data_IF_018219286632
#
_entry.id   IF_018219286632
#
_cell.length_a   1.000
_cell.length_b   1.000
_cell.length_c   1.000
_cell.angle_alpha   90.00
_cell.angle_beta   90.00
_cell.angle_gamma   90.00
#
_symmetry.space_group_name_H-M   'P 1'
#
loop_
_entity.id
_entity.type
_entity.pdbx_description
1 polymer ?
#
# COMPACT_ATOMS: atom_id res chain seq x y z
N UNK A 1 14.60 24.34 58.10
CA UNK A 1 15.17 23.26 57.15
C UNK A 1 14.67 22.20 56.95
N UNK A 2 14.10 21.42 57.78
CA UNK A 2 13.23 19.61 57.54
C UNK A 2 12.00 20.03 56.85
N UNK A 3 11.00 21.39 56.82
CA UNK A 3 9.67 21.31 56.43
C UNK A 3 9.73 21.06 55.07
N UNK A 4 10.32 21.77 54.19
CA UNK A 4 10.25 22.06 52.87
C UNK A 4 10.60 20.83 52.36
N UNK A 5 11.89 20.11 52.97
CA UNK A 5 12.30 18.58 52.23
C UNK A 5 10.99 17.75 52.29
N UNK A 6 10.45 17.91 53.61
CA UNK A 6 9.26 16.59 53.73
C UNK A 6 7.86 16.49 52.82
N UNK A 7 8.02 18.06 52.47
CA UNK A 7 6.60 18.32 51.52
C UNK A 7 6.91 18.00 49.85
N UNK A 8 8.61 18.33 49.88
CA UNK A 8 8.67 18.19 48.14
C UNK A 8 8.87 16.18 48.23
N UNK A 9 9.39 15.82 49.21
CA UNK A 9 9.21 13.88 49.26
C UNK A 9 7.59 13.59 49.25
N UNK A 10 6.40 13.95 49.94
CA UNK A 10 5.34 13.85 49.92
C UNK A 10 4.93 13.98 48.36
N UNK A 11 4.99 15.19 47.75
CA UNK A 11 4.56 15.66 46.66
C UNK A 11 5.55 14.64 45.76
N UNK A 12 6.03 14.17 45.58
CA UNK A 12 7.11 13.42 44.66
C UNK A 12 6.73 11.95 44.95
N UNK A 13 6.06 11.34 46.01
CA UNK A 13 5.63 10.13 46.21
C UNK A 13 4.06 10.17 45.76
N UNK A 14 3.54 10.83 45.95
CA UNK A 14 2.18 11.36 45.08
C UNK A 14 1.98 11.42 43.61
N UNK A 15 3.47 11.76 42.92
CA UNK A 15 3.52 12.24 41.71
C UNK A 15 3.86 10.47 40.76
N UNK A 16 4.46 9.97 41.77
CA UNK A 16 5.00 8.53 41.60
C UNK A 16 3.65 7.32 41.67
N UNK A 17 2.94 7.39 42.83
CA UNK A 17 1.67 6.87 42.78
C UNK A 17 0.77 6.92 41.75
N UNK A 18 0.44 8.35 41.13
CA UNK A 18 -0.54 8.52 39.92
C UNK A 18 0.06 7.52 39.02
N UNK A 19 1.70 7.93 38.90
CA UNK A 19 2.21 7.28 37.68
C UNK A 19 2.21 5.09 37.42
N UNK A 20 2.07 4.51 38.42
CA UNK A 20 2.12 3.77 38.59
C UNK A 20 0.42 3.14 38.25
N UNK A 21 -0.78 3.73 38.45
CA UNK A 21 -1.81 3.19 38.66
C UNK A 21 -2.87 3.39 37.77
N UNK A 22 -2.04 3.72 36.55
CA UNK A 22 -2.72 4.06 35.15
C UNK A 22 -2.74 2.61 33.89
N UNK A 23 -3.88 1.96 34.10
CA UNK A 23 -4.25 0.83 33.99
C UNK A 23 -3.44 0.64 32.32
N UNK A 24 -2.95 -0.64 32.09
CA UNK A 24 -2.50 -0.76 30.63
C UNK A 24 -3.25 -0.83 29.25
N UNK A 25 -4.69 -0.87 30.14
CA UNK A 25 -6.07 -0.36 28.72
C UNK A 25 -6.17 0.90 28.52
N UNK A 26 -5.43 2.02 28.77
CA UNK A 26 -5.08 3.00 28.31
C UNK A 26 -4.26 3.82 27.27
N UNK A 27 -4.12 2.49 26.71
CA UNK A 27 -3.14 2.55 25.28
C UNK A 27 -3.65 1.36 24.01
N UNK A 28 -5.10 0.92 24.52
CA UNK A 28 -5.48 0.34 23.34
C UNK A 28 -5.87 1.08 22.21
N UNK A 29 -5.04 0.78 21.09
CA UNK A 29 -5.61 1.58 19.69
C UNK A 29 -7.68 0.89 19.67
N UNK A 30 -7.73 2.34 19.25
CA UNK A 30 -9.64 2.39 19.36
C UNK A 30 -9.42 1.34 18.15
N UNK A 31 -10.36 0.20 18.86
CA UNK A 31 -10.98 -1.03 17.77
C UNK A 31 -11.12 -0.34 16.21
N UNK A 32 -10.51 -1.00 15.18
CA UNK A 32 -11.02 -0.48 13.90
C UNK A 32 -12.47 -0.91 13.66
N UNK A 33 -12.95 0.37 13.56
CA UNK A 33 -14.72 0.68 13.12
C UNK A 33 -14.67 -0.50 11.94
N UNK A 34 -15.26 -2.40 12.27
CA UNK A 34 -14.80 -2.80 11.88
C UNK A 34 -16.50 -2.61 10.87
N UNK A 35 -16.64 -1.76 9.98
CA UNK A 35 -17.95 -1.25 9.23
C UNK A 35 -17.75 -2.93 8.37
N UNK A 36 -19.21 -3.04 7.91
CA UNK A 36 -19.57 -4.40 7.60
C UNK A 36 -18.85 -4.25 6.11
N UNK A 37 -18.14 -3.41 5.81
CA UNK A 37 -17.83 -3.13 4.02
C UNK A 37 -16.51 -3.30 3.56
N UNK A 38 -15.62 -3.74 4.71
CA UNK A 38 -13.67 -3.52 4.66
C UNK A 38 -13.64 -5.08 5.61
N UNK A 39 -12.33 -5.82 4.91
CA UNK A 39 -12.01 -5.51 3.74
C UNK A 39 -13.11 -6.08 2.45
N UNK A 40 -13.38 -5.17 1.63
CA UNK A 40 -14.00 -5.78 0.08
C UNK A 40 -13.44 -7.13 -0.63
N UNK A 41 -14.51 -8.15 -0.52
CA UNK A 41 -13.70 -8.95 -1.68
C UNK A 41 -13.71 -8.52 -3.13
N UNK A 42 -13.24 -9.55 -4.42
CA UNK A 42 -12.98 -9.45 -4.86
C UNK A 42 -14.75 -10.06 -5.78
N UNK A 43 -15.59 -10.54 -5.46
CA UNK A 43 -17.13 -10.48 -5.60
C UNK A 43 -17.85 -9.59 -5.31
N UNK A 44 -17.72 -8.55 -4.45
CA UNK A 44 -18.08 -7.43 -4.34
C UNK A 44 -18.62 -6.45 -4.85
N UNK A 45 -19.72 -6.15 -5.67
CA UNK A 45 -20.61 -5.28 -6.74
C UNK A 45 -19.57 -3.89 -6.76
N UNK A 46 -19.10 -3.86 -5.90
CA UNK A 46 -18.06 -2.50 -5.74
C UNK A 46 -16.76 -2.67 -6.79
N UNK A 47 -15.99 -4.08 -6.28
CA UNK A 47 -14.89 -3.70 -6.63
C UNK A 47 -15.56 -4.30 -8.16
N UNK A 48 -16.24 -4.82 -9.05
CA UNK A 48 -16.98 -5.27 -10.08
C UNK A 48 -16.95 -3.72 -10.77
N UNK A 49 -17.43 -3.26 -10.23
CA UNK A 49 -18.26 -1.77 -10.83
C UNK A 49 -17.21 -0.69 -11.51
N UNK A 50 -15.88 -0.84 -9.94
CA UNK A 50 -14.11 -0.49 -10.15
C UNK A 50 -13.41 -1.16 -11.45
N UNK A 51 -13.68 -2.78 -11.77
CA UNK A 51 -12.83 -3.25 -12.61
C UNK A 51 -13.71 -2.80 -13.85
N UNK A 52 -14.97 -2.78 -14.42
CA UNK A 52 -15.74 -2.73 -15.58
C UNK A 52 -15.39 -1.12 -16.08
N UNK A 53 -14.76 -0.14 -15.13
CA UNK A 53 -14.81 1.59 -14.77
C UNK A 53 -13.01 1.20 -16.00
N UNK A 54 -12.56 0.11 -15.26
CA UNK A 54 -10.84 0.81 -15.88
C UNK A 54 -11.18 0.01 -17.01
N UNK A 55 -12.02 -1.08 -17.08
CA UNK A 55 -11.84 -1.50 -18.67
C UNK A 55 -12.46 -0.62 -19.29
N UNK A 56 -13.52 -0.18 -19.23
CA UNK A 56 -13.95 1.28 -19.90
C UNK A 56 -13.29 2.27 -20.33
N UNK A 57 -11.66 1.88 -19.76
CA UNK A 57 -10.79 2.91 -19.62
C UNK A 57 -9.15 2.59 -20.74
N UNK A 58 -9.85 1.14 -20.99
CA UNK A 58 -8.37 0.55 -21.79
C UNK A 58 -8.50 1.50 -23.11
N UNK A 59 -6.84 1.36 -23.54
CA UNK A 59 -6.68 1.71 -24.84
C UNK A 59 -6.47 0.35 -25.63
N UNK A 60 -6.55 0.39 -26.75
CA UNK A 60 -6.30 -1.13 -27.84
C UNK A 60 -4.85 -1.52 -27.60
N UNK A 61 -4.17 -0.62 -27.24
CA UNK A 61 -2.48 -1.04 -26.83
C UNK A 61 -2.37 -1.62 -25.23
N UNK A 62 -3.52 -1.97 -24.76
CA UNK A 62 -3.54 -2.54 -23.12
C UNK A 62 -3.26 -1.92 -22.04
N UNK A 63 -2.81 -0.26 -22.78
CA UNK A 63 -2.31 0.81 -20.89
C UNK A 63 -3.51 1.15 -21.11
N UNK A 64 -3.42 2.01 -19.86
CA UNK A 64 -4.47 2.25 -19.10
C UNK A 64 -3.74 3.67 -18.42
N UNK A 65 -4.63 5.12 -18.94
CA UNK A 65 -3.57 6.58 -18.68
C UNK A 65 -2.22 6.61 -18.26
N UNK A 66 -1.92 5.81 -19.52
CA UNK A 66 -0.31 5.84 -19.77
C UNK A 66 0.64 5.12 -18.76
N UNK A 67 1.83 4.88 -19.02
CA UNK A 67 2.78 3.84 -18.19
C UNK A 67 2.60 4.04 -16.56
N UNK A 68 2.99 5.02 -16.16
CA UNK A 68 2.71 5.06 -14.54
C UNK A 68 0.94 4.86 -14.28
N UNK A 69 0.48 5.45 -14.78
CA UNK A 69 -0.90 4.75 -14.10
C UNK A 69 -1.44 3.02 -14.60
N UNK A 70 -0.89 2.77 -15.96
CA UNK A 70 -0.79 1.23 -15.92
C UNK A 70 -0.24 0.35 -14.96
N UNK A 71 0.94 0.89 -14.25
CA UNK A 71 1.61 -0.02 -13.08
C UNK A 71 0.12 0.00 -11.79
N UNK A 72 -0.59 1.34 -11.84
CA UNK A 72 -1.34 1.43 -10.72
C UNK A 72 -2.76 0.25 -10.68
N UNK A 73 -3.17 0.25 -11.91
CA UNK A 73 -3.97 -0.56 -12.42
C UNK A 73 -3.65 -2.07 -12.38
N UNK A 74 -2.58 -2.47 -12.65
CA UNK A 74 -2.18 -3.65 -12.73
C UNK A 74 -1.96 -4.29 -11.59
N UNK A 75 -1.28 -3.83 -10.67
CA UNK A 75 -1.83 -3.88 -8.89
C UNK A 75 -3.16 -4.08 -8.86
N UNK A 76 -3.63 -3.08 -8.99
CA UNK A 76 -5.29 -3.03 -8.79
C UNK A 76 -5.63 -4.35 -8.89
N UNK A 77 -5.67 -4.96 -10.24
CA UNK A 77 -6.83 -5.38 -11.19
C UNK A 77 -6.03 -7.43 -10.29
N UNK A 78 -4.90 -7.00 -9.94
CA UNK A 78 -3.94 -8.44 -9.64
C UNK A 78 -4.42 -8.47 -7.85
N UNK A 79 -4.87 -7.52 -7.16
CA UNK A 79 -5.71 -7.79 -6.57
C UNK A 79 -6.51 -7.96 -5.91
N UNK A 80 -7.00 -7.82 -6.92
CA UNK A 80 -8.88 -8.19 -7.31
C UNK A 80 -9.29 -9.88 -8.02
N UNK A 81 -8.02 -10.84 -7.80
CA UNK A 81 -7.70 -12.11 -8.35
C UNK A 81 -7.89 -12.04 -9.74
N UNK A 82 -8.33 -11.04 -10.53
CA UNK A 82 -7.74 -10.74 -12.28
C UNK A 82 -6.62 -11.00 -12.43
N UNK A 83 -7.01 -11.73 -13.87
CA UNK A 83 -5.58 -11.68 -14.65
C UNK A 83 -4.87 -10.21 -15.13
N UNK A 84 -3.30 -9.50 -14.83
CA UNK A 84 -3.60 -8.34 -15.58
C UNK A 84 -2.97 -8.90 -17.10
N UNK A 85 -2.15 -10.17 -17.36
CA UNK A 85 -2.05 -10.27 -18.26
C UNK A 85 -3.20 -10.71 -19.65
N UNK A 86 -4.58 -11.50 -18.91
CA UNK A 86 -5.76 -11.31 -19.71
C UNK A 86 -6.32 -10.06 -20.20
N UNK A 87 -5.88 -8.37 -19.16
CA UNK A 87 -5.94 -7.53 -19.92
C UNK A 87 -5.02 -6.71 -20.83
N UNK A 88 -4.01 -7.40 -21.32
CA UNK A 88 -2.53 -6.68 -21.70
C UNK A 88 -1.93 -5.75 -21.34
N UNK A 89 -2.18 -5.88 -20.05
CA UNK A 89 -1.45 -4.96 -18.99
C UNK A 89 0.38 -4.86 -19.29
N UNK A 90 0.19 -6.03 -18.96
CA UNK A 90 1.82 -6.63 -18.57
C UNK A 90 2.24 -6.50 -20.22
N UNK A 91 1.58 -6.50 -21.12
CA UNK A 91 2.40 -6.65 -22.50
C UNK A 91 2.88 -4.86 -23.00
N UNK A 92 1.44 -4.68 -22.24
CA UNK A 92 1.51 -2.51 -22.77
C UNK A 92 3.15 -2.00 -21.99
N UNK A 93 3.58 -2.57 -20.77
CA UNK A 93 4.43 -2.47 -19.51
C UNK A 93 5.76 -2.35 -20.30
N UNK A 94 5.62 -3.57 -20.65
CA UNK A 94 7.19 -4.17 -21.58
C UNK A 94 7.20 -3.58 -22.45
N UNK A 95 6.30 -2.94 -23.18
CA UNK A 95 6.39 -2.76 -24.70
C UNK A 95 7.02 -1.10 -24.60
N UNK A 96 6.64 -0.41 -23.21
CA UNK A 96 6.90 1.07 -22.87
C UNK A 96 7.98 1.00 -21.69
N UNK A 97 8.73 0.60 -21.69
CA UNK A 97 10.17 0.09 -20.14
C UNK A 97 10.55 0.88 -20.67
N UNK A 98 10.91 1.70 -21.85
CA UNK A 98 12.17 2.89 -21.93
C UNK A 98 11.49 4.49 -21.39
N UNK A 99 9.74 4.45 -20.90
CA UNK A 99 9.37 5.61 -20.35
C UNK A 99 9.77 5.97 -18.80
N UNK A 100 10.62 4.55 -18.21
CA UNK A 100 11.25 5.17 -17.45
C UNK A 100 12.19 5.85 -16.88
N UNK A 101 11.87 6.74 -15.85
CA UNK A 101 13.26 7.95 -15.64
C UNK A 101 14.16 7.52 -15.06
N UNK A 102 15.07 6.84 -15.52
CA UNK A 102 16.29 5.97 -14.76
C UNK A 102 17.12 6.88 -13.27
N UNK A 103 16.50 8.25 -13.50
CA UNK A 103 16.75 9.12 -12.24
C UNK A 103 16.23 9.34 -11.40
N UNK A 104 14.83 8.37 -11.81
CA UNK A 104 13.34 8.63 -10.42
C UNK A 104 13.68 7.49 -9.97
N UNK A 105 14.31 7.29 -8.89
CA UNK A 105 14.02 5.97 -7.94
C UNK A 105 12.15 5.19 -7.80
N UNK A 106 11.32 6.50 -7.68
CA UNK A 106 10.23 6.33 -7.87
C UNK A 106 9.45 5.24 -8.94
N UNK A 107 10.07 5.51 -9.83
CA UNK A 107 9.81 4.95 -11.54
C UNK A 107 9.75 3.37 -10.94
N UNK A 108 11.43 3.32 -10.87
CA UNK A 108 11.74 1.88 -10.83
C UNK A 108 11.06 1.04 -9.41
N UNK A 109 10.86 1.76 -8.57
CA UNK A 109 9.46 1.16 -7.34
C UNK A 109 8.54 0.64 -7.52
N UNK A 110 7.87 1.58 -8.61
CA UNK A 110 6.09 1.43 -8.99
C UNK A 110 6.49 0.28 -10.40
N UNK A 111 6.95 -0.11 -10.86
CA UNK A 111 7.38 -0.96 -12.05
C UNK A 111 7.69 -2.43 -11.24
N UNK A 112 8.30 -2.49 -10.40
CA UNK A 112 9.06 -3.45 -9.68
C UNK A 112 7.95 -4.13 -8.63
N UNK A 113 6.82 -3.31 -7.87
CA UNK A 113 5.96 -3.64 -7.44
C UNK A 113 4.80 -3.94 -8.35
N UNK A 114 4.44 -3.28 -8.83
CA UNK A 114 3.70 -3.53 -10.38
C UNK A 114 3.77 -5.23 -10.86
N UNK A 115 5.14 -5.44 -11.11
CA UNK A 115 5.47 -6.45 -11.95
C UNK A 115 5.23 -7.44 -11.15
N UNK A 116 5.73 -7.54 -9.77
CA UNK A 116 5.93 -8.75 -8.69
C UNK A 116 3.97 -8.64 -8.26
N UNK A 117 3.64 -7.49 -8.04
CA UNK A 117 1.81 -8.01 -8.19
C UNK A 117 1.39 -8.53 -8.65
N UNK A 118 1.79 -8.49 -10.21
CA UNK A 118 0.95 -9.67 -11.08
C UNK A 118 1.67 -11.03 -11.26
N UNK A 119 2.89 -11.59 -10.67
CA UNK A 119 3.46 -12.63 -10.04
C UNK A 119 4.56 -12.91 -11.59
N UNK A 120 4.86 -11.64 -11.94
CA UNK A 120 6.01 -11.56 -13.10
C UNK A 120 7.12 -11.18 -12.32
N UNK A 121 8.46 -12.42 -12.57
CA UNK A 121 9.63 -11.71 -12.07
C UNK A 121 10.59 -10.51 -12.39
N UNK A 122 10.79 -10.03 -11.30
CA UNK A 122 11.59 -8.57 -11.60
C UNK A 122 12.34 -8.69 -11.99
N UNK A 123 13.24 -10.10 -12.30
CA UNK A 123 15.22 -9.79 -12.19
C UNK A 123 14.98 -10.13 -14.21
N UNK A 124 14.01 -10.41 -14.95
CA UNK A 124 13.61 -10.69 -16.53
C UNK A 124 12.74 -9.86 -16.93
N UNK A 125 11.94 -8.63 -16.50
CA UNK A 125 10.64 -8.28 -17.03
C UNK A 125 11.51 -7.32 -18.09
N UNK A 126 10.86 -7.26 -19.50
CA UNK A 126 11.73 -7.16 -20.15
C UNK A 126 12.96 -6.33 -20.69
N UNK A 127 13.73 -7.27 -20.14
CA UNK A 127 15.37 -7.51 -20.36
C UNK A 127 15.81 -6.71 -19.38
N UNK A 128 15.04 -6.35 -18.16
CA UNK A 128 16.38 -5.68 -17.17
C UNK A 128 15.56 -6.31 -15.74
N UNK A 129 16.57 -6.37 -15.01
CA UNK A 129 16.65 -6.73 -13.73
C UNK A 129 16.47 -5.20 -12.65
N UNK A 130 15.35 -5.65 -12.71
CA UNK A 130 14.55 -4.28 -11.23
C UNK A 130 15.29 -4.26 -10.02
N UNK A 131 15.85 -5.48 -9.90
CA UNK A 131 16.07 -6.04 -8.51
C UNK A 131 17.65 -5.23 -8.48
N UNK A 132 18.39 -5.25 -9.50
CA UNK A 132 19.68 -4.45 -9.41
C UNK A 132 19.61 -2.81 -9.59
N UNK A 133 18.52 -2.35 -9.99
CA UNK A 133 18.18 -0.85 -10.46
C UNK A 133 18.30 0.10 -9.14
#
# INVERSE_FOLDING_TARGET
>A
MSRGVSVFITLFLISMMMLINTPLGVFSPAAANQGSHYPYHPSDDVIKNALEYLKSKQAIDGGIGGFAVTCWVAMAVSAADEKPSSWGLLDYLRENIDRIDAEKATDWERVTLAITACGENPREFGGIDFVEK
#
